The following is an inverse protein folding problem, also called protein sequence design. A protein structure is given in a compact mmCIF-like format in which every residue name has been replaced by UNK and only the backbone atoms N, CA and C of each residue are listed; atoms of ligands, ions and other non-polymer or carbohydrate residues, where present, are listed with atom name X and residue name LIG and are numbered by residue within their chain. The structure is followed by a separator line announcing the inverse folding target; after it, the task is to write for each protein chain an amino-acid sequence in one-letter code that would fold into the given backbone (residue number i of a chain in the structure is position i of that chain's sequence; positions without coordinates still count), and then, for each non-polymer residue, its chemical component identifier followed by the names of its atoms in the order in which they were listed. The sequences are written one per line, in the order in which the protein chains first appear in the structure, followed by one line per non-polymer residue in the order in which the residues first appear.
data_IF_884408100857
#
_entry.id   IF_884408100857
#
_cell.length_a   1.000
_cell.length_b   1.000
_cell.length_c   1.000
_cell.angle_alpha   90.00
_cell.angle_beta   90.00
_cell.angle_gamma   90.00
#
_symmetry.space_group_name_H-M   'P 1'
#
loop_
_entity.id
_entity.type
_entity.pdbx_description
1 polymer ?
#
# COMPACT_ATOMS: atom_id res chain seq x y z
N UNK A 1 -3.73 25.16 6.29
CA UNK A 1 -3.00 24.88 4.73
C UNK A 1 -1.84 24.95 4.75
N UNK A 2 -1.35 23.62 4.95
CA UNK A 2 0.26 23.84 5.18
C UNK A 2 0.77 24.60 3.56
N UNK A 3 1.39 25.43 4.43
CA UNK A 3 2.95 26.13 3.05
C UNK A 3 3.72 25.19 2.89
N UNK A 4 3.87 23.88 2.49
CA UNK A 4 4.98 23.28 1.92
C UNK A 4 5.81 24.37 0.26
N UNK A 5 6.57 24.87 0.95
CA UNK A 5 7.26 25.74 0.13
C UNK A 5 7.03 24.83 -0.96
N UNK A 6 6.34 25.56 -2.32
CA UNK A 6 6.16 24.68 -3.69
C UNK A 6 7.26 23.95 -4.39
N UNK A 7 8.31 24.49 -3.92
CA UNK A 7 10.12 23.85 -4.18
C UNK A 7 9.91 22.57 -3.40
N UNK A 8 10.14 22.44 -2.81
CA UNK A 8 9.68 20.65 -1.17
C UNK A 8 9.00 20.20 -1.89
N UNK A 9 7.58 20.28 -2.33
CA UNK A 9 6.90 19.23 -2.90
C UNK A 9 7.15 18.65 -4.50
N UNK A 10 7.93 19.51 -5.27
CA UNK A 10 8.24 19.69 -6.58
C UNK A 10 9.97 18.44 -6.29
N UNK A 11 10.60 18.55 -5.45
CA UNK A 11 11.48 17.48 -5.35
C UNK A 11 11.26 16.41 -4.86
N UNK A 12 10.38 16.07 -3.89
CA UNK A 12 9.87 15.44 -3.16
C UNK A 12 9.03 14.51 -4.61
N UNK A 13 8.48 14.87 -5.48
CA UNK A 13 7.33 14.25 -6.34
C UNK A 13 8.60 13.99 -7.57
N UNK A 14 9.33 14.36 -7.72
CA UNK A 14 10.26 14.09 -8.75
C UNK A 14 11.29 12.84 -8.38
N UNK A 15 11.66 12.86 -6.94
CA UNK A 15 12.31 11.75 -6.12
C UNK A 15 11.33 10.23 -6.47
N UNK A 16 10.56 10.19 -6.42
CA UNK A 16 9.07 9.22 -6.62
C UNK A 16 9.06 8.72 -7.78
N UNK A 17 9.09 9.67 -8.67
CA UNK A 17 8.77 9.46 -10.32
C UNK A 17 9.78 8.81 -10.21
N UNK A 18 11.47 9.52 -10.04
CA UNK A 18 12.71 8.71 -10.29
C UNK A 18 12.29 7.41 -9.73
N UNK A 19 12.36 6.87 -8.65
CA UNK A 19 11.83 5.41 -7.74
C UNK A 19 11.48 4.74 -8.55
N UNK A 20 9.80 4.99 -9.08
CA UNK A 20 8.64 4.34 -9.55
C UNK A 20 9.42 3.90 -11.12
N UNK A 21 10.41 5.03 -11.83
CA UNK A 21 10.31 4.84 -12.83
C UNK A 21 12.06 3.69 -12.95
N UNK A 22 13.00 3.82 -12.10
CA UNK A 22 13.94 2.72 -11.77
C UNK A 22 13.32 1.32 -11.44
N UNK A 23 12.15 1.67 -10.27
CA UNK A 23 11.15 0.08 -10.21
C UNK A 23 11.06 -0.55 -11.47
N UNK A 24 10.37 0.28 -12.51
CA UNK A 24 9.94 -0.02 -13.98
C UNK A 24 10.54 -0.72 -14.78
N UNK A 25 11.66 -0.34 -14.71
CA UNK A 25 12.86 -0.10 -15.92
C UNK A 25 13.56 -1.48 -15.15
N UNK A 26 14.22 -1.57 -13.82
CA UNK A 26 14.42 -2.98 -13.01
C UNK A 26 13.62 -3.71 -13.39
N UNK A 27 12.18 -3.97 -12.88
CA UNK A 27 11.06 -5.41 -13.01
C UNK A 27 10.89 -5.60 -14.51
N UNK A 28 11.24 -4.22 -15.87
CA UNK A 28 10.90 -4.96 -17.17
C UNK A 28 11.63 -5.22 -18.04
N UNK A 29 13.24 -4.94 -17.21
CA UNK A 29 14.67 -5.60 -17.55
C UNK A 29 14.68 -7.44 -17.08
N UNK A 30 14.10 -7.43 -16.36
CA UNK A 30 14.08 -8.65 -15.84
C UNK A 30 12.57 -9.63 -16.38
N UNK A 31 12.34 -9.15 -16.83
CA UNK A 31 10.71 -10.35 -17.45
C UNK A 31 11.31 -10.66 -18.81
N UNK A 32 12.22 -10.47 -19.20
CA UNK A 32 12.61 -10.81 -20.70
C UNK A 32 13.56 -12.05 -20.28
N UNK A 33 14.19 -12.00 -19.30
CA UNK A 33 14.77 -13.30 -18.89
C UNK A 33 14.37 -14.55 -17.59
N UNK A 34 12.40 -14.10 -17.78
CA UNK A 34 11.96 -14.87 -17.00
C UNK A 34 11.44 -16.28 -17.83
N UNK A 35 11.19 -15.84 -19.04
CA UNK A 35 10.49 -16.43 -20.40
C UNK A 35 10.99 -18.02 -20.49
N UNK A 36 12.07 -18.32 -19.90
CA UNK A 36 13.26 -18.89 -20.64
C UNK A 36 13.30 -20.46 -19.43
N UNK A 37 12.79 -20.23 -18.43
CA UNK A 37 12.57 -21.43 -17.25
C UNK A 37 11.39 -21.37 -16.28
N UNK A 38 10.68 -22.26 -16.67
CA UNK A 38 9.47 -22.25 -15.71
C UNK A 38 9.99 -23.38 -14.21
N UNK A 39 10.70 -23.37 -14.00
CA UNK A 39 11.37 -23.97 -12.52
C UNK A 39 10.22 -24.34 -11.41
N UNK A 40 9.48 -24.95 -10.62
CA UNK A 40 9.13 -24.57 -9.72
C UNK A 40 9.53 -23.73 -8.38
N UNK A 41 10.98 -24.17 -7.95
CA UNK A 41 11.38 -23.94 -7.24
C UNK A 41 11.35 -22.06 -7.45
N UNK A 42 11.95 -21.65 -8.63
CA UNK A 42 11.44 -19.86 -9.15
C UNK A 42 10.18 -19.55 -8.53
N UNK A 43 9.08 -20.34 -9.59
CA UNK A 43 7.59 -20.09 -8.59
C UNK A 43 7.27 -19.66 -7.34
N UNK A 44 7.71 -20.69 -6.25
CA UNK A 44 8.22 -20.51 -4.60
C UNK A 44 8.34 -19.11 -4.64
N UNK A 45 9.73 -19.06 -5.02
CA UNK A 45 10.27 -17.99 -4.98
C UNK A 45 9.81 -16.68 -5.13
N UNK A 46 8.98 -16.61 -6.29
CA UNK A 46 8.39 -14.99 -6.60
C UNK A 46 7.27 -14.86 -5.68
N UNK A 47 6.40 -16.09 -5.17
CA UNK A 47 5.23 -16.36 -4.44
C UNK A 47 6.11 -15.47 -3.47
N UNK A 48 7.06 -16.35 -2.87
CA UNK A 48 7.45 -15.64 -1.34
C UNK A 48 7.79 -14.11 -1.79
N UNK A 49 8.36 -13.68 -2.35
CA UNK A 49 8.90 -12.52 -2.61
C UNK A 49 7.94 -11.63 -2.65
N UNK A 50 6.78 -11.82 -3.28
CA UNK A 50 5.19 -11.20 -3.53
C UNK A 50 4.95 -10.75 -2.19
N UNK A 51 4.59 -12.17 -1.40
CA UNK A 51 4.79 -11.82 -0.12
C UNK A 51 4.69 -11.18 0.83
N UNK A 52 6.42 -10.93 1.16
CA UNK A 52 7.32 -9.99 1.20
C UNK A 52 6.87 -8.66 0.93
N UNK A 53 6.78 -8.35 -0.05
CA UNK A 53 6.61 -7.12 -0.37
C UNK A 53 4.80 -6.47 0.06
N UNK A 54 4.23 -7.55 0.09
CA UNK A 54 3.05 -7.06 0.68
C UNK A 54 3.02 -6.60 2.22
N UNK A 55 4.32 -7.61 2.98
CA UNK A 55 4.70 -7.59 4.03
C UNK A 55 4.65 -6.20 4.19
N UNK A 56 5.79 -5.38 3.29
CA UNK A 56 6.74 -4.26 3.29
C UNK A 56 5.34 -2.88 3.29
N UNK A 57 4.59 -3.25 2.33
CA UNK A 57 3.62 -3.06 1.99
C UNK A 57 2.64 -2.26 3.36
N UNK A 58 1.92 -3.48 4.30
CA UNK A 58 1.70 -3.70 5.14
C UNK A 58 2.25 -2.59 6.56
N UNK A 59 3.33 -2.74 6.39
CA UNK A 59 3.95 -2.08 7.38
C UNK A 59 4.22 -0.91 7.35
N UNK A 60 4.35 -0.10 6.03
CA UNK A 60 3.83 1.18 5.64
C UNK A 60 2.50 1.89 6.04
N UNK A 61 1.60 1.10 5.83
CA UNK A 61 0.21 1.27 6.17
C UNK A 61 0.10 1.37 7.50
N UNK A 62 0.33 0.87 8.46
CA UNK A 62 0.46 0.56 10.01
C UNK A 62 0.94 1.45 10.76
N UNK A 63 2.66 2.06 10.13
CA UNK A 63 3.42 3.48 10.67
C UNK A 63 2.43 4.38 10.31
N UNK A 64 1.96 4.57 9.31
CA UNK A 64 1.13 6.06 9.20
C UNK A 64 -0.17 5.96 9.66
N UNK A 65 -0.80 4.97 9.09
CA UNK A 65 -2.85 5.07 9.77
C UNK A 65 -2.51 4.87 11.05
N UNK A 66 -1.29 3.87 11.88
CA UNK A 66 -1.54 3.47 12.97
C UNK A 66 -0.79 4.48 13.84
N UNK A 67 0.76 4.12 13.95
CA UNK A 67 1.65 4.89 14.94
C UNK A 67 1.25 6.55 14.58
N UNK A 68 1.73 7.33 13.18
CA UNK A 68 1.94 8.25 13.16
C UNK A 68 0.66 9.47 13.11
N UNK A 69 -0.44 8.80 12.80
CA UNK A 69 -1.75 9.38 12.99
C UNK A 69 -1.93 9.37 14.28
N UNK A 70 -1.78 8.60 15.45
CA UNK A 70 -2.30 8.67 16.79
C UNK A 70 -1.08 9.75 17.63
N UNK A 71 0.31 9.93 17.13
CA UNK A 71 1.38 11.01 16.89
C UNK A 71 0.46 12.33 16.78
N UNK A 72 -0.05 12.24 15.93
CA UNK A 72 -0.53 13.83 14.72
C UNK A 72 -1.96 13.99 16.09
N UNK A 73 -2.84 12.79 16.15
CA UNK A 73 -3.83 14.00 16.99
C UNK A 73 -3.41 13.84 18.26
N UNK A 74 -2.29 13.25 18.53
CA UNK A 74 -1.93 14.09 20.23
C UNK A 74 -1.46 15.30 20.50
N UNK A 75 -0.11 15.85 19.02
CA UNK A 75 0.02 17.14 18.51
C UNK A 75 -0.86 17.82 18.71
N UNK A 76 -2.28 18.08 17.95
CA UNK A 76 -3.25 18.68 17.73
C UNK A 76 -3.90 19.11 18.96
N UNK A 77 -3.97 18.30 19.87
CA UNK A 77 -4.18 18.65 21.52
C UNK A 77 -3.47 19.24 22.80
N UNK A 78 -1.97 19.32 21.61
CA UNK A 78 -1.12 20.12 22.48
C UNK A 78 -0.43 21.27 22.16
N UNK A 79 -0.80 21.28 20.97
CA UNK A 79 -0.31 22.40 19.95
C UNK A 79 -1.59 23.89 20.30
N UNK A 80 -1.12 24.96 20.86
CA UNK A 80 -1.97 25.94 21.31
C UNK A 80 -2.40 26.72 20.18
N UNK A 81 -1.64 26.98 19.13
CA UNK A 81 -2.03 28.05 17.64
C UNK A 81 -1.76 27.21 16.11
N UNK A 82 -3.00 27.54 15.65
CA UNK A 82 -3.33 26.76 14.29
C UNK A 82 -2.15 26.86 13.21
N UNK A 83 -1.06 27.76 13.70
CA UNK A 83 0.02 28.10 12.98
C UNK A 83 1.21 26.77 13.31
N UNK A 84 1.22 25.77 14.10
CA UNK A 84 2.22 25.21 14.43
C UNK A 84 2.48 23.84 13.02
N UNK A 85 3.24 23.83 12.60
CA UNK A 85 4.06 23.12 11.76
C UNK A 85 3.72 21.55 12.40
N UNK A 86 2.92 20.84 12.21
CA UNK A 86 2.81 18.98 12.99
C UNK A 86 3.77 18.37 11.85
N UNK A 87 4.81 17.94 12.62
CA UNK A 87 5.81 16.67 11.72
C UNK A 87 5.15 15.76 11.38
N UNK A 88 4.07 15.17 12.05
CA UNK A 88 3.74 14.04 11.75
C UNK A 88 2.56 13.85 10.38
N UNK A 89 2.23 14.80 10.30
CA UNK A 89 1.12 14.96 8.94
C UNK A 89 2.53 15.29 7.96
N UNK A 90 3.04 15.84 8.20
CA UNK A 90 3.92 16.19 6.70
C UNK A 90 4.94 14.84 6.47
N UNK A 91 5.28 14.51 7.47
CA UNK A 91 5.86 12.51 6.81
C UNK A 91 4.93 11.85 6.42
N UNK A 92 3.58 11.58 6.81
CA UNK A 92 2.48 10.89 6.85
C UNK A 92 2.18 11.84 4.35
N UNK A 93 2.38 12.78 4.72
CA UNK A 93 1.66 13.46 3.47
C UNK A 93 2.61 13.19 2.29
N UNK A 94 3.79 13.28 2.83
CA UNK A 94 4.99 13.73 2.08
C UNK A 94 6.05 12.39 1.38
N UNK A 95 5.40 11.32 2.66
CA UNK A 95 6.74 10.18 2.60
C UNK A 95 5.73 9.29 2.49
N UNK A 96 4.92 8.65 3.10
CA UNK A 96 4.09 7.67 3.20
C UNK A 96 2.70 7.66 1.94
N UNK A 97 2.36 8.62 1.44
CA UNK A 97 1.05 8.39 0.53
C UNK A 97 2.07 8.35 -0.92
N UNK A 98 2.73 9.09 -1.34
CA UNK A 98 3.56 8.42 -2.48
C UNK A 98 4.15 7.52 -2.49
N UNK A 99 4.66 7.09 -0.88
CA UNK A 99 5.42 5.43 -1.22
C UNK A 99 4.37 4.30 -1.39
N UNK A 100 3.12 4.57 -1.09
CA UNK A 100 2.17 3.97 -1.39
C UNK A 100 1.83 3.54 -2.95
N UNK A 101 2.10 4.78 -3.57
CA UNK A 101 1.74 4.30 -4.83
C UNK A 101 2.94 4.09 -5.59
N UNK A 102 4.36 3.97 -5.17
CA UNK A 102 5.41 3.53 -5.77
C UNK A 102 5.17 1.74 -5.17
N UNK A 103 5.31 1.92 -4.27
CA UNK A 103 4.65 0.49 -3.91
C UNK A 103 4.33 -0.35 -4.37
N UNK A 104 2.76 0.22 -4.04
CA UNK A 104 1.56 -0.60 -5.01
C UNK A 104 1.70 -0.55 -6.36
N UNK A 105 1.68 0.57 -7.16
CA UNK A 105 2.03 -0.03 -8.38
C UNK A 105 3.86 -0.91 -8.83
N UNK A 106 4.72 -1.01 -8.11
CA UNK A 106 5.78 -1.85 -7.97
C UNK A 106 5.04 -2.90 -7.93
N UNK A 107 4.30 -3.29 -6.77
CA UNK A 107 3.98 -4.64 -6.77
C UNK A 107 2.85 -5.32 -8.13
N UNK A 108 2.14 -4.18 -8.33
CA UNK A 108 1.10 -4.86 -9.77
C UNK A 108 2.02 -5.12 -10.71
N UNK A 109 3.19 -4.45 -10.83
CA UNK A 109 3.96 -4.84 -11.96
C UNK A 109 5.37 -5.77 -11.79
N UNK A 110 5.21 -5.83 -10.43
CA UNK A 110 5.71 -7.34 -10.42
C UNK A 110 5.15 -8.45 -10.85
N UNK A 111 3.82 -8.47 -10.00
CA UNK A 111 2.66 -9.76 -10.25
C UNK A 111 2.43 -9.85 -11.50
N UNK A 112 2.35 -9.05 -12.61
CA UNK A 112 2.19 -9.05 -13.93
C UNK A 112 3.13 -9.83 -14.67
N UNK A 113 4.53 -9.74 -14.16
CA UNK A 113 6.12 -9.61 -14.61
C UNK A 113 6.18 -10.78 -14.37
N UNK A 114 5.63 -11.53 -13.49
CA UNK A 114 6.69 -12.48 -12.32
C UNK A 114 5.36 -13.61 -12.31
N UNK A 115 4.47 -13.64 -11.88
CA UNK A 115 3.05 -14.45 -11.72
C UNK A 115 3.06 -15.06 -12.51
N UNK A 116 2.85 -16.43 -12.30
CA UNK A 116 2.18 -17.40 -13.63
C UNK A 116 0.96 -16.69 -13.25
N UNK A 117 0.17 -17.07 -15.00
CA UNK A 117 -1.31 -16.27 -15.00
C UNK A 117 -2.29 -16.98 -14.29
N UNK A 118 -2.35 -18.38 -13.62
CA UNK A 118 -2.79 -18.92 -13.02
C UNK A 118 -3.06 -18.36 -11.41
N UNK A 119 -1.96 -18.07 -11.12
CA UNK A 119 -1.88 -17.17 -9.54
C UNK A 119 -2.48 -15.91 -9.91
N UNK A 120 -2.18 -14.78 -11.11
CA UNK A 120 -2.20 -13.57 -11.53
C UNK A 120 -3.50 -13.61 -11.98
N UNK A 121 -4.57 -13.71 -11.97
CA UNK A 121 -6.06 -14.15 -12.29
C UNK A 121 -6.59 -12.71 -12.37
N UNK A 122 -8.05 -12.69 -12.38
CA UNK A 122 -8.81 -11.40 -12.76
C UNK A 122 -9.31 -11.01 -11.03
N UNK A 123 -9.52 -12.34 -10.38
CA UNK A 123 -10.06 -12.27 -8.63
C UNK A 123 -8.19 -11.56 -8.31
N UNK A 124 -7.18 -11.85 -7.95
CA UNK A 124 -5.96 -11.24 -7.57
C UNK A 124 -5.92 -9.95 -7.88
N UNK A 125 -6.12 -9.37 -9.53
CA UNK A 125 -5.79 -8.21 -9.47
C UNK A 125 -7.17 -7.48 -8.95
N UNK A 126 -8.21 -7.45 -8.79
CA UNK A 126 -9.17 -6.64 -8.17
C UNK A 126 -8.67 -6.64 -6.76
N UNK A 127 -8.10 -7.86 -6.02
CA UNK A 127 -7.32 -7.69 -4.29
C UNK A 127 -6.15 -6.94 -4.60
N UNK A 128 -5.52 -6.59 -5.47
CA UNK A 128 -4.31 -6.21 -5.37
C UNK A 128 -4.54 -4.72 -5.75
N UNK A 129 -5.44 -4.34 -6.50
CA UNK A 129 -6.19 -2.79 -6.82
C UNK A 129 -6.94 -2.25 -5.87
N UNK A 130 -7.67 -3.38 -4.64
CA UNK A 130 -8.48 -2.86 -3.65
C UNK A 130 -7.28 -2.55 -2.21
N UNK A 131 -6.08 -3.56 -2.49
CA UNK A 131 -5.27 -3.61 -1.60
C UNK A 131 -4.29 -1.92 -1.61
N UNK A 132 -4.29 -2.15 -2.93
CA UNK A 132 -3.20 -0.65 -3.12
C UNK A 132 -4.15 0.81 -3.00
N UNK A 133 -5.20 0.76 -2.85
CA UNK A 133 -5.86 2.19 -2.67
C UNK A 133 -6.77 2.40 -1.42
N UNK A 134 -6.68 1.24 -0.42
CA UNK A 134 -7.54 1.43 0.47
C UNK A 134 -6.50 2.25 1.50
N UNK A 135 -5.20 2.37 1.68
CA UNK A 135 -5.11 3.67 2.21
C UNK A 135 -5.20 4.75 1.94
N UNK A 136 -5.10 4.97 0.79
CA UNK A 136 -5.65 6.80 1.12
C UNK A 136 -6.99 7.03 0.91
N UNK A 137 -7.89 5.89 1.66
CA UNK A 137 -8.72 6.43 2.81
C UNK A 137 -8.51 6.97 4.07
N UNK A 138 -7.22 7.09 4.52
CA UNK A 138 -6.92 7.51 5.64
C UNK A 138 -6.62 9.32 5.53
N UNK A 139 -6.95 9.88 3.94
CA UNK A 139 -6.73 11.14 3.91
C UNK A 139 -7.96 11.58 4.69
N UNK A 140 -8.79 11.74 4.60
CA UNK A 140 -10.03 12.25 5.50
C UNK A 140 -9.97 12.12 6.73
N UNK A 141 -9.53 10.92 7.15
CA UNK A 141 -9.93 10.28 8.70
C UNK A 141 -8.56 11.24 9.28
N UNK A 142 -7.77 12.37 8.81
CA UNK A 142 -6.67 12.43 9.62
C UNK A 142 -7.35 14.68 10.47
N UNK A 143 -8.81 14.31 9.67
CA UNK A 143 -9.45 15.56 10.02
C UNK A 143 -9.60 15.16 11.77
N UNK A 144 -9.42 15.71 13.10
CA UNK A 144 -9.59 15.15 14.13
C UNK A 144 -11.57 15.79 13.87
N UNK A 145 -12.02 16.76 13.31
CA UNK A 145 -13.53 17.37 13.32
C UNK A 145 -14.13 16.29 13.10
N UNK A 146 -13.63 15.00 12.05
CA UNK A 146 -14.22 14.07 11.35
C UNK A 146 -14.62 12.75 12.31
N UNK A 147 -13.97 12.49 13.41
CA UNK A 147 -13.03 11.66 14.27
C UNK A 147 -14.19 11.85 15.43
N UNK A 148 -14.72 12.96 15.77
CA UNK A 148 -15.91 13.29 16.91
C UNK A 148 -17.04 12.63 16.96
N UNK A 149 -17.77 12.20 17.39
CA UNK A 149 -18.73 11.53 17.57
C UNK A 149 -20.16 12.54 17.23
N UNK A 150 -20.74 12.87 16.05
CA UNK A 150 -21.33 13.82 15.61
C UNK A 150 -22.58 13.26 14.82
N UNK A 151 -23.76 13.48 15.76
CA UNK A 151 -25.23 12.98 15.14
C UNK A 151 -25.23 13.29 13.84
N UNK A 152 -24.56 14.26 12.85
CA UNK A 152 -24.98 14.52 11.88
C UNK A 152 -24.43 13.45 10.67
N UNK A 153 -25.65 12.84 9.50
CA UNK A 153 -25.95 11.74 8.94
C UNK A 153 -24.54 11.60 7.69
N UNK A 154 -23.92 12.92 7.31
CA UNK A 154 -22.53 13.09 6.87
C UNK A 154 -21.58 12.44 7.35
N UNK A 155 -21.17 12.47 8.65
CA UNK A 155 -20.08 12.14 9.67
C UNK A 155 -20.20 10.80 9.88
N UNK A 156 -21.79 9.81 10.06
CA UNK A 156 -22.20 8.20 10.10
C UNK A 156 -21.80 7.58 8.68
N UNK A 157 -22.14 7.98 7.75
CA UNK A 157 -21.78 7.60 6.13
C UNK A 157 -20.59 7.57 5.81
N UNK A 158 -19.57 8.96 6.47
CA UNK A 158 -18.05 8.86 6.21
C UNK A 158 -17.78 7.72 6.99
N UNK A 159 -17.70 7.14 8.20
CA UNK A 159 -17.32 6.52 9.22
C UNK A 159 -17.53 5.32 8.27
N UNK A 160 -18.86 5.05 8.06
CA UNK A 160 -19.41 3.55 7.61
C UNK A 160 -18.40 2.91 6.14
N UNK A 161 -18.69 4.58 5.48
CA UNK A 161 -17.31 3.93 4.75
C UNK A 161 -15.89 3.87 4.47
N UNK A 162 -15.15 4.35 5.64
CA UNK A 162 -13.84 4.26 6.43
C UNK A 162 -13.94 2.75 6.48
N UNK A 163 -15.14 2.17 7.41
CA UNK A 163 -14.64 0.67 8.06
C UNK A 163 -15.03 -0.04 6.92
N UNK A 164 -15.59 0.20 6.17
CA UNK A 164 -16.08 -0.74 5.18
C UNK A 164 -14.55 -1.01 3.98
N UNK A 165 -14.29 -0.06 3.91
CA UNK A 165 -12.74 -0.06 3.39
C UNK A 165 -11.64 -0.94 3.95
N UNK A 166 -11.55 -0.26 5.52
CA UNK A 166 -10.63 -1.08 6.49
C UNK A 166 -11.01 -2.68 6.01
N UNK A 167 -12.27 -2.68 6.38
CA UNK A 167 -12.95 -4.73 5.99
C UNK A 167 -12.18 -4.87 4.76
N UNK A 168 -12.57 -3.89 3.49
CA UNK A 168 -12.08 -4.41 2.49
C UNK A 168 -10.71 -4.74 2.25
N UNK A 169 -9.79 -3.85 2.66
CA UNK A 169 -8.38 -4.12 2.46
C UNK A 169 -7.93 -4.93 3.41
N UNK A 170 -8.12 -5.57 4.48
CA UNK A 170 -8.08 -6.48 5.22
C UNK A 170 -8.17 -7.89 4.83
N UNK A 171 -9.65 -7.68 3.61
CA UNK A 171 -10.04 -9.13 3.44
C UNK A 171 -9.00 -9.08 1.91
N UNK A 172 -9.46 -8.08 1.34
CA UNK A 172 -8.20 -8.44 0.51
C UNK A 172 -6.81 -8.74 0.30
N UNK A 173 -5.93 -8.22 1.49
CA UNK A 173 -4.90 -8.85 1.80
C UNK A 173 -4.46 -10.13 2.45
N UNK A 174 -5.28 -10.55 3.14
CA UNK A 174 -5.80 -11.97 3.55
C UNK A 174 -5.85 -12.94 2.53
N UNK A 175 -7.05 -12.45 1.04
CA UNK A 175 -6.96 -12.94 0.14
C UNK A 175 -6.01 -12.87 -0.25
N UNK A 176 -4.86 -12.33 -0.82
CA UNK A 176 -4.01 -12.06 -1.65
C UNK A 176 -2.92 -13.37 -0.75
N UNK A 177 -2.46 -12.88 0.48
CA UNK A 177 -1.43 -14.00 1.55
C UNK A 177 -1.89 -15.26 0.79
N UNK A 178 -3.30 -15.83 1.53
CA UNK A 178 -3.76 -17.38 1.23
C UNK A 178 -3.58 -17.67 -0.10
N UNK A 179 -3.78 -17.37 -1.05
CA UNK A 179 -3.55 -17.28 -2.66
C UNK A 179 -2.00 -17.87 -3.03
N UNK A 180 -1.34 -16.76 -2.40
CA UNK A 180 0.12 -17.01 -2.66
C UNK A 180 0.91 -18.31 -1.49
N UNK A 181 0.18 -18.40 -0.51
CA UNK A 181 0.78 -19.42 0.66
C UNK A 181 -0.23 -20.95 -0.28
N UNK A 182 -0.99 -21.32 -0.80
CA UNK A 182 -1.21 -22.45 -1.35
C UNK A 182 -0.93 -22.39 -2.47
N UNK A 183 -0.86 -21.46 -3.22
CA UNK A 183 0.57 -21.54 -4.46
C UNK A 183 1.70 -22.28 -3.98
N UNK A 184 2.18 -22.19 -3.43
CA UNK A 184 3.16 -22.14 -2.63
C UNK A 184 3.57 -23.81 -1.88
N UNK A 185 2.12 -24.16 -1.32
CA UNK A 185 2.16 -25.13 -0.32
C UNK A 185 1.81 -26.53 -2.13
N UNK A 186 0.85 -26.31 -3.10
CA UNK A 186 0.75 -26.76 -4.19
C UNK A 186 1.79 -26.92 -4.70
N UNK A 187 2.77 -26.33 -5.06
CA UNK A 187 3.90 -26.19 -5.19
C UNK A 187 5.51 -27.11 -4.91
N UNK A 188 5.16 -26.40 -3.58
CA UNK A 188 6.19 -27.87 -2.96
C UNK A 188 5.84 -29.33 -3.23
N UNK A 189 4.46 -29.39 -2.87
CA UNK A 189 3.72 -31.04 -2.69
C UNK A 189 4.05 -31.72 -4.66
N UNK A 190 3.86 -30.85 -5.37
CA UNK A 190 4.51 -31.18 -6.92
C UNK A 190 5.95 -31.72 -7.22
N UNK A 191 6.46 -31.16 -6.06
CA UNK A 191 8.23 -31.72 -6.31
C UNK A 191 8.69 -32.22 -5.56
N UNK A 192 7.72 -33.47 -4.64
CA UNK A 192 8.16 -33.91 -3.73
C UNK A 192 7.67 -35.52 -4.39
N UNK A 193 6.45 -35.70 -5.32
CA UNK A 193 5.88 -36.58 -5.80
C UNK A 193 6.72 -36.31 -7.04
#
# INVERSE_FOLDING_TARGET
MFEIHQDNAIYIAIFYIALGLIAYLSLRKSTLNTLVDGSAKRQIKQSMFMMLGLLVFTVFVLVSGGFLAHQDTAWHQMAQSSENIIPASIVIYVIFYPAFFVIGVSLWLYSRSRLVKEVFDRRFQWALIANGIAPFMFLPSQDPSLVNLSMEFSNIAFRLAYWLVMFTWLSSLSYLLFRLGLNVVNLIRSMVK
#
